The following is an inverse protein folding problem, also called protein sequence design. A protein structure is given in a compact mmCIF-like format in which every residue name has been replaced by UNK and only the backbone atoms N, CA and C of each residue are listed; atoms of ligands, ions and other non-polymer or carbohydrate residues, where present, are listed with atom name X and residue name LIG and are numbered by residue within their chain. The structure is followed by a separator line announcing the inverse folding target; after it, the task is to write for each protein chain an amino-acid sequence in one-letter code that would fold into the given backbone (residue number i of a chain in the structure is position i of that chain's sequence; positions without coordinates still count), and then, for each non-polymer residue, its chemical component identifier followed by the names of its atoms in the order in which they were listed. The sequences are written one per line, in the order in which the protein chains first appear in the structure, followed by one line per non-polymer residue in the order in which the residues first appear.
data_IF_808909698635
#
_entry.id   IF_808909698635
#
_cell.length_a   1.000
_cell.length_b   1.000
_cell.length_c   1.000
_cell.angle_alpha   90.00
_cell.angle_beta   90.00
_cell.angle_gamma   90.00
#
_symmetry.space_group_name_H-M   'P 1'
#
loop_
_entity.id
_entity.type
_entity.pdbx_description
1 polymer ?
#
# COMPACT_ATOMS: atom_id res chain seq x y z
N UNK A 1 27.87 48.96 6.08
CA UNK A 1 27.64 47.66 5.11
C UNK A 1 28.18 46.77 5.20
N UNK A 2 27.57 45.57 5.64
CA UNK A 2 27.74 44.03 5.52
C UNK A 2 26.79 43.46 4.93
N UNK A 3 27.59 42.90 3.47
CA UNK A 3 27.27 41.79 2.60
C UNK A 3 26.79 40.14 3.35
N UNK A 4 25.43 40.10 2.89
CA UNK A 4 25.02 38.72 3.01
C UNK A 4 25.88 37.28 2.41
N UNK A 5 25.74 36.54 2.87
CA UNK A 5 26.33 35.46 1.94
C UNK A 5 25.33 34.97 1.33
N UNK A 6 25.27 35.08 -0.17
CA UNK A 6 24.43 34.18 -1.14
C UNK A 6 24.00 32.54 -0.88
N UNK A 7 23.10 31.99 -0.41
CA UNK A 7 22.55 30.92 -0.08
C UNK A 7 22.85 30.27 -1.96
N UNK A 8 23.64 29.18 -1.79
CA UNK A 8 24.27 28.00 -2.84
C UNK A 8 22.64 27.14 -2.75
N UNK A 9 22.34 26.85 -4.01
CA UNK A 9 20.85 26.06 -4.17
C UNK A 9 21.08 24.69 -3.63
N UNK A 10 20.61 24.18 -3.01
CA UNK A 10 20.11 23.16 -2.52
C UNK A 10 20.38 22.34 -3.72
N UNK A 11 20.97 21.02 -3.72
CA UNK A 11 21.00 19.96 -4.83
C UNK A 11 19.70 19.54 -4.84
N UNK A 12 18.96 19.11 -5.85
CA UNK A 12 17.83 18.03 -6.06
C UNK A 12 18.27 16.83 -6.07
N UNK A 13 17.79 16.00 -4.72
CA UNK A 13 17.89 14.91 -5.04
C UNK A 13 17.94 13.65 -6.07
N UNK A 14 18.65 13.22 -7.07
CA UNK A 14 18.70 12.54 -7.79
C UNK A 14 18.76 11.15 -7.16
N UNK A 15 19.14 10.29 -6.02
CA UNK A 15 19.52 9.01 -5.28
C UNK A 15 18.22 8.53 -5.26
N UNK A 16 17.49 9.32 -4.62
CA UNK A 16 16.20 8.49 -3.79
C UNK A 16 15.08 8.00 -4.84
N UNK A 17 15.32 8.00 -6.36
CA UNK A 17 14.36 7.16 -7.55
C UNK A 17 15.32 5.87 -7.52
N UNK A 18 16.38 5.47 -7.37
CA UNK A 18 17.28 4.89 -7.69
C UNK A 18 17.02 3.53 -6.40
N UNK A 19 16.64 3.97 -5.35
CA UNK A 19 16.88 3.55 -3.95
C UNK A 19 15.11 2.57 -4.15
N UNK A 20 14.04 3.54 -4.16
CA UNK A 20 12.39 3.21 -4.05
C UNK A 20 12.72 2.04 -4.93
N UNK A 21 12.52 2.24 -6.27
CA UNK A 21 12.73 0.84 -7.31
C UNK A 21 13.19 0.15 -7.26
N UNK A 22 14.63 0.14 -6.33
CA UNK A 22 15.42 -0.96 -5.77
C UNK A 22 14.44 -2.11 -5.28
N UNK A 23 13.83 -1.52 -4.12
CA UNK A 23 12.93 -1.61 -3.23
C UNK A 23 12.02 -2.12 -3.48
N UNK A 24 11.08 -2.11 -4.55
CA UNK A 24 9.69 -2.69 -5.42
C UNK A 24 9.90 -3.55 -6.23
N UNK A 25 11.26 -3.91 -6.62
CA UNK A 25 11.69 -5.20 -7.04
C UNK A 25 12.43 -5.58 -6.19
N UNK A 26 12.95 -5.75 -5.16
CA UNK A 26 13.33 -6.73 -4.06
C UNK A 26 12.18 -7.55 -3.42
N UNK A 27 10.92 -6.66 -3.05
CA UNK A 27 9.97 -7.04 -2.72
C UNK A 27 8.93 -7.57 -3.42
N UNK A 28 8.97 -7.48 -5.33
CA UNK A 28 8.13 -8.13 -6.47
C UNK A 28 8.99 -9.70 -5.94
N UNK A 29 10.24 -9.48 -6.25
CA UNK A 29 11.41 -11.05 -6.40
C UNK A 29 10.69 -11.81 -5.11
N UNK A 30 10.58 -11.54 -4.27
CA UNK A 30 9.69 -11.73 -2.68
C UNK A 30 8.89 -12.63 -2.58
N UNK A 31 7.75 -11.73 -3.37
CA UNK A 31 6.36 -11.79 -3.29
C UNK A 31 6.26 -12.61 -3.98
N UNK A 32 7.05 -13.10 -5.28
CA UNK A 32 7.39 -14.19 -6.60
C UNK A 32 7.23 -15.79 -5.50
N UNK A 33 8.23 -15.46 -4.28
CA UNK A 33 8.42 -16.40 -4.46
C UNK A 33 7.60 -17.38 -3.05
N UNK A 34 6.54 -16.74 -2.77
CA UNK A 34 5.23 -17.09 -1.68
C UNK A 34 4.21 -17.84 -2.82
N UNK A 35 4.49 -19.63 -2.29
CA UNK A 35 4.11 -20.69 -2.66
C UNK A 35 2.71 -20.79 -1.66
N UNK A 36 1.80 -19.99 -2.06
CA UNK A 36 0.42 -20.13 -0.95
C UNK A 36 -0.27 -21.32 -1.93
N UNK A 37 -1.07 -22.08 -1.59
CA UNK A 37 -2.29 -22.74 -2.17
C UNK A 37 -3.08 -21.86 -2.46
N UNK A 38 -3.33 -22.04 -3.98
CA UNK A 38 -3.82 -20.92 -4.83
C UNK A 38 -5.24 -20.88 -4.69
N UNK A 39 -5.82 -22.13 -4.02
CA UNK A 39 -7.32 -22.49 -3.87
C UNK A 39 -7.67 -22.41 -1.83
N UNK A 40 -6.52 -21.93 -1.44
CA UNK A 40 -6.53 -21.40 0.29
C UNK A 40 -7.70 -20.19 0.35
N UNK A 41 -8.88 -20.23 1.04
CA UNK A 41 -9.32 -18.79 1.14
C UNK A 41 -8.83 -18.26 2.33
N UNK A 42 -8.72 -16.90 1.76
CA UNK A 42 -8.01 -15.84 2.79
C UNK A 42 -8.60 -16.29 4.19
N UNK A 43 -8.20 -16.45 5.20
CA UNK A 43 -8.72 -16.41 6.59
C UNK A 43 -9.63 -15.35 6.77
N UNK A 44 -10.22 -15.49 7.77
CA UNK A 44 -11.17 -14.20 8.35
C UNK A 44 -10.37 -12.54 8.90
N UNK A 45 -9.16 -12.59 9.48
CA UNK A 45 -7.99 -12.09 9.64
C UNK A 45 -7.67 -11.38 8.56
N UNK A 46 -7.16 -12.12 7.70
CA UNK A 46 -6.48 -11.78 6.16
C UNK A 46 -8.01 -10.73 5.48
N UNK A 47 -9.01 -11.65 5.23
CA UNK A 47 -10.30 -11.08 5.25
C UNK A 47 -9.93 -8.98 5.32
N UNK A 48 -10.34 -9.19 7.00
CA UNK A 48 -11.05 -8.11 7.61
C UNK A 48 -9.83 -6.67 6.57
N UNK A 49 -8.16 -7.67 7.19
CA UNK A 49 -7.35 -6.61 7.07
C UNK A 49 -7.73 -5.96 5.54
N UNK A 50 -7.48 -6.78 4.70
CA UNK A 50 -7.84 -6.91 3.14
C UNK A 50 -9.24 -5.66 2.84
N UNK A 51 -10.28 -5.81 4.20
CA UNK A 51 -10.99 -5.22 3.94
C UNK A 51 -11.04 -3.46 4.29
N UNK A 52 -10.35 -3.35 5.11
CA UNK A 52 -9.24 -2.34 5.89
C UNK A 52 -9.25 -1.58 4.64
N UNK A 53 -8.26 -1.95 4.21
CA UNK A 53 -7.54 -1.44 3.17
C UNK A 53 -8.19 -1.00 1.33
N UNK A 54 -9.48 -1.72 1.37
CA UNK A 54 -10.46 -1.25 0.55
C UNK A 54 -11.36 -0.18 0.71
N UNK A 55 -12.32 -0.53 1.84
CA UNK A 55 -12.98 0.99 2.47
C UNK A 55 -12.31 1.91 3.16
N UNK A 56 -11.11 2.34 3.22
CA UNK A 56 -10.44 3.40 3.93
C UNK A 56 -9.25 4.18 3.20
N UNK A 57 -8.64 3.00 2.23
CA UNK A 57 -7.16 3.65 1.51
C UNK A 57 -7.67 3.33 0.01
N UNK A 58 -7.89 2.43 -0.74
CA UNK A 58 -8.02 2.44 -2.49
C UNK A 58 -8.79 0.94 -2.33
N UNK A 59 -9.50 1.29 -3.95
CA UNK A 59 -10.26 0.03 -3.89
C UNK A 59 -9.10 -0.54 -5.09
N UNK A 60 -8.36 0.02 -5.40
CA UNK A 60 -7.36 0.11 -6.77
C UNK A 60 -5.70 0.24 -5.66
N UNK A 61 -5.32 -0.65 -5.45
CA UNK A 61 -3.97 -0.40 -4.89
C UNK A 61 -2.84 -0.96 -5.96
N UNK A 62 -2.12 -0.49 -6.22
CA UNK A 62 -0.74 -0.30 -7.13
C UNK A 62 -0.58 -1.85 -6.87
N UNK A 63 0.40 -2.10 -7.75
CA UNK A 63 1.92 -3.12 -7.91
C UNK A 63 2.47 -3.38 -6.17
N UNK A 64 3.16 -2.64 -6.72
CA UNK A 64 3.94 -2.19 -4.76
C UNK A 64 3.40 -2.57 -3.60
N UNK A 65 2.09 -1.96 -3.29
CA UNK A 65 1.40 -2.29 -2.12
C UNK A 65 0.41 -3.82 -2.10
N UNK A 66 0.27 -4.11 -3.49
CA UNK A 66 -0.01 -5.94 -3.62
C UNK A 66 0.76 -6.68 -3.31
N UNK A 67 2.45 -6.35 -3.43
CA UNK A 67 3.15 -7.06 -3.30
C UNK A 67 3.35 -7.00 -1.63
N UNK A 68 3.41 -5.72 -1.03
CA UNK A 68 3.70 -5.55 0.54
C UNK A 68 2.42 -6.57 1.21
N UNK A 69 1.11 -6.36 1.04
CA UNK A 69 0.07 -7.16 1.16
C UNK A 69 0.39 -8.79 1.37
N UNK A 70 1.08 -9.10 0.12
CA UNK A 70 1.04 -10.41 -0.33
C UNK A 70 2.30 -10.73 0.58
N UNK A 71 3.23 -10.45 0.80
CA UNK A 71 4.35 -10.65 1.88
C UNK A 71 3.40 -10.46 3.32
N UNK A 72 3.33 -9.58 4.05
CA UNK A 72 2.29 -9.45 5.39
C UNK A 72 1.27 -10.60 5.77
N UNK A 73 0.53 -10.67 4.39
CA UNK A 73 -0.77 -12.28 4.49
C UNK A 73 0.57 -13.72 4.10
N UNK A 74 1.10 -14.04 3.73
CA UNK A 74 2.09 -14.39 3.09
C UNK A 74 0.80 -15.79 2.18
N UNK A 75 0.24 -14.49 1.15
CA UNK A 75 -0.53 -14.88 0.20
C UNK A 75 0.19 -13.99 -1.11
N UNK A 76 -0.20 -15.18 -2.24
CA UNK A 76 0.26 -15.01 -3.46
C UNK A 76 -0.02 -13.32 -3.76
N UNK A 77 0.34 -12.55 -4.46
CA UNK A 77 -0.02 -11.64 -5.14
C UNK A 77 -0.90 -11.48 -6.27
N UNK A 78 -1.06 -12.70 -6.88
CA UNK A 78 -2.89 -13.15 -7.42
C UNK A 78 -3.50 -12.77 -6.67
N UNK A 79 -3.42 -14.01 -5.51
CA UNK A 79 -4.32 -13.60 -4.54
C UNK A 79 -4.87 -12.43 -3.77
N UNK A 80 -4.44 -11.78 -4.18
CA UNK A 80 -4.65 -10.21 -3.41
C UNK A 80 -5.48 -9.45 -4.62
N UNK A 81 -4.28 -9.35 -6.02
CA UNK A 81 -5.13 -9.08 -6.63
C UNK A 81 -6.68 -9.16 -7.46
N UNK A 82 -6.97 -11.10 -7.26
CA UNK A 82 -8.24 -11.26 -7.62
C UNK A 82 -9.09 -11.23 -6.50
N UNK A 83 -8.81 -10.91 -5.48
CA UNK A 83 -9.76 -10.50 -4.04
C UNK A 83 -9.90 -8.97 -4.32
N UNK A 84 -9.49 -7.78 -4.25
CA UNK A 84 -9.74 -6.90 -4.67
C UNK A 84 -10.50 -6.78 -6.14
N UNK A 85 -10.44 -7.47 -7.15
CA UNK A 85 -11.32 -7.31 -8.18
C UNK A 85 -12.32 -8.12 -7.95
N UNK A 86 -12.57 -9.04 -7.31
CA UNK A 86 -13.96 -9.62 -7.03
C UNK A 86 -14.77 -8.56 -6.02
N UNK A 87 -13.59 -7.57 -5.03
CA UNK A 87 -15.11 -7.08 -4.34
C UNK A 87 -15.25 -5.92 -4.85
N UNK A 88 -14.43 -5.50 -5.67
CA UNK A 88 -15.38 -4.45 -7.40
C UNK A 88 -16.27 -5.00 -7.41
N UNK A 89 -16.35 -6.26 -8.46
CA UNK A 89 -17.46 -6.45 -8.66
C UNK A 89 -18.64 -6.99 -7.95
N UNK A 90 -18.47 -7.14 -6.93
CA UNK A 90 -19.45 -7.16 -5.79
C UNK A 90 -20.30 -6.27 -5.26
N UNK A 91 -19.33 -5.01 -5.20
CA UNK A 91 -19.51 -3.59 -5.68
C UNK A 91 -19.94 -2.66 -6.10
N UNK A 92 -20.70 -2.93 -7.01
CA UNK A 92 -20.47 -1.81 -8.32
C UNK A 92 -21.40 -0.42 -7.81
N UNK A 93 -20.23 0.40 -8.11
CA UNK A 93 -20.74 1.70 -7.94
C UNK A 93 -19.90 2.76 -7.19
N UNK A 94 -18.79 2.52 -6.77
CA UNK A 94 -17.96 3.03 -5.87
C UNK A 94 -16.81 3.43 -6.91
N UNK A 95 -16.67 4.53 -7.55
CA UNK A 95 -15.86 5.00 -8.27
C UNK A 95 -15.34 6.26 -7.48
N UNK A 96 -13.79 5.94 -7.19
CA UNK A 96 -12.58 6.93 -6.39
C UNK A 96 -12.39 8.01 -7.62
N UNK A 97 -12.56 9.44 -7.17
CA UNK A 97 -12.69 10.13 -8.59
C UNK A 97 -11.05 11.00 -8.07
N UNK A 98 -10.59 10.57 -6.30
CA UNK A 98 -9.45 11.29 -6.26
C UNK A 98 -8.48 10.56 -6.77
N UNK A 99 -6.81 11.16 -7.23
CA UNK A 99 -6.03 10.16 -7.66
C UNK A 99 -4.49 11.43 -7.11
N UNK A 100 -3.73 10.62 -6.39
CA UNK A 100 -2.53 11.08 -6.02
C UNK A 100 -1.35 10.22 -6.90
N UNK A 101 -0.51 11.07 -6.84
CA UNK A 101 1.47 10.22 -7.20
C UNK A 101 1.83 9.73 -5.87
N UNK A 102 2.47 8.21 -6.22
CA UNK A 102 3.07 7.72 -5.57
C UNK A 102 4.16 7.52 -5.58
N UNK A 103 5.75 7.79 -5.81
CA UNK A 103 6.64 7.52 -6.71
C UNK A 103 6.25 7.84 -8.24
N UNK A 104 6.36 6.64 -8.99
CA UNK A 104 5.37 7.03 -10.49
C UNK A 104 4.46 6.84 -10.93
N UNK A 105 3.67 6.10 -9.55
CA UNK A 105 2.30 5.70 -10.10
C UNK A 105 1.26 6.46 -9.61
N UNK A 106 0.25 6.48 -10.50
CA UNK A 106 -0.92 7.67 -10.24
C UNK A 106 -2.12 6.42 -9.24
N UNK A 107 -2.08 6.71 -7.93
CA UNK A 107 -3.03 5.98 -7.51
C UNK A 107 -4.25 6.62 -7.28
N UNK A 108 -5.18 5.83 -6.66
CA UNK A 108 -6.76 6.21 -6.73
C UNK A 108 -6.91 6.20 -5.04
N UNK A 109 -7.26 7.05 -4.41
CA UNK A 109 -7.48 7.27 -2.79
C UNK A 109 -8.48 7.56 -2.53
N UNK A 110 -9.27 6.97 -1.05
CA UNK A 110 -10.43 7.42 -0.25
C UNK A 110 -10.29 9.29 -0.04
N UNK A 111 -10.85 9.80 0.29
CA UNK A 111 -10.99 10.67 1.17
C UNK A 111 -9.98 10.20 2.54
N UNK A 112 -11.04 9.59 3.14
CA UNK A 112 -10.26 9.09 4.28
C UNK A 112 -8.61 8.86 4.29
N UNK A 113 -8.07 8.74 3.46
CA UNK A 113 -6.92 8.32 3.35
C UNK A 113 -6.30 9.59 3.16
N UNK A 114 -6.53 10.26 2.47
CA UNK A 114 -6.41 11.53 1.93
C UNK A 114 -6.28 12.71 3.60
N UNK A 115 -7.20 12.39 4.30
CA UNK A 115 -7.25 12.98 5.70
C UNK A 115 -5.85 12.55 6.63
N UNK A 116 -5.70 11.11 6.13
CA UNK A 116 -4.87 10.24 7.24
C UNK A 116 -3.25 10.85 6.78
N UNK A 117 -2.57 11.11 5.52
CA UNK A 117 -1.72 11.23 5.18
C UNK A 117 -1.39 12.23 3.94
N UNK A 118 -0.30 13.31 3.96
CA UNK A 118 -0.36 14.20 2.71
C UNK A 118 0.68 13.88 1.83
N UNK A 119 1.64 12.79 2.51
CA UNK A 119 2.47 12.04 1.57
C UNK A 119 2.77 10.89 1.52
N UNK A 120 2.02 10.30 0.39
CA UNK A 120 2.05 8.69 -0.05
C UNK A 120 3.42 8.29 -0.07
N UNK A 121 3.93 6.61 0.20
CA UNK A 121 4.51 5.98 0.07
C UNK A 121 4.29 4.77 0.27
N UNK A 122 4.94 3.96 -0.41
CA UNK A 122 5.31 2.13 -0.20
C UNK A 122 5.50 2.26 1.32
N UNK A 123 6.17 2.70 1.84
CA UNK A 123 6.25 2.77 3.49
C UNK A 123 5.44 3.05 4.48
N UNK A 124 4.98 4.40 4.03
CA UNK A 124 3.68 5.10 4.53
C UNK A 124 2.70 3.83 4.65
N UNK A 125 2.35 3.27 3.60
CA UNK A 125 1.44 2.33 3.87
C UNK A 125 1.48 1.30 4.21
N UNK A 126 2.88 0.53 4.01
CA UNK A 126 3.52 -0.87 5.04
C UNK A 126 3.13 -0.31 6.49
N UNK A 127 3.33 0.81 6.95
CA UNK A 127 3.67 1.00 8.13
C UNK A 127 1.76 1.04 8.75
N UNK A 128 1.40 2.40 8.05
CA UNK A 128 -0.60 1.84 8.11
C UNK A 128 -1.14 0.38 8.48
N UNK A 129 -0.31 -0.47 7.28
CA UNK A 129 -1.07 -1.71 7.18
C UNK A 129 -0.68 -2.49 8.39
N UNK A 130 0.22 -2.41 8.94
CA UNK A 130 1.12 -2.89 9.86
C UNK A 130 0.35 -2.56 11.08
N UNK A 131 0.10 -1.66 11.20
CA UNK A 131 -0.63 -0.63 12.46
C UNK A 131 -2.16 -1.53 12.53
N UNK A 132 -2.71 -1.27 11.47
CA UNK A 132 -4.47 -1.91 11.00
C UNK A 132 -4.04 -3.52 11.30
N UNK A 133 -3.43 -4.57 11.23
CA UNK A 133 -2.69 -5.72 11.23
C UNK A 133 -2.40 -6.14 13.07
N UNK A 134 -1.81 -5.11 13.64
CA UNK A 134 -1.36 -5.20 14.93
C UNK A 134 -3.07 -4.42 15.94
N UNK A 135 -4.13 -3.92 15.24
CA UNK A 135 -5.47 -3.65 16.06
C UNK A 135 -6.27 -4.88 15.67
N UNK A 136 -6.44 -5.51 14.82
CA UNK A 136 -7.28 -6.67 14.21
C UNK A 136 -6.71 -8.15 15.10
N UNK A 137 -5.52 -7.94 15.28
CA UNK A 137 -4.87 -9.40 16.24
C UNK A 137 -5.19 -8.81 17.76
N UNK A 138 -5.13 -7.37 18.32
CA UNK A 138 -5.36 -7.37 19.37
C UNK A 138 -6.79 -7.41 19.90
N UNK A 139 -7.66 -6.83 19.07
CA UNK A 139 -9.50 -7.04 18.99
C UNK A 139 -10.02 -8.27 19.21
N UNK A 140 -9.25 -9.64 18.99
CA UNK A 140 -9.55 -11.34 19.59
C UNK A 140 -8.79 -11.18 20.51
N UNK A 141 -8.21 -11.04 21.53
CA UNK A 141 -6.88 -11.57 22.34
C UNK A 141 -7.46 -10.89 23.28
N UNK A 142 -8.50 -9.75 23.37
CA UNK A 142 -9.64 -9.01 24.58
C UNK A 142 -10.57 -9.70 24.74
N UNK A 143 -11.70 -11.04 23.90
CA UNK A 143 -12.60 -11.97 23.99
C UNK A 143 -12.23 -13.24 24.34
#
# INVERSE_FOLDING_TARGET
MLELPTLVPFPRTTTACSSEHALRMARHKQAAQISALSNSPVDSRQQRLLRIVYDTLTIYPPKSWQNIMAIRLARTPEQIRNWFSNTRQKNRGDALKNHIEVGQERIRLRPSALALSEAWSDEVFEQIFLACSYLVTRTRSQR
#
